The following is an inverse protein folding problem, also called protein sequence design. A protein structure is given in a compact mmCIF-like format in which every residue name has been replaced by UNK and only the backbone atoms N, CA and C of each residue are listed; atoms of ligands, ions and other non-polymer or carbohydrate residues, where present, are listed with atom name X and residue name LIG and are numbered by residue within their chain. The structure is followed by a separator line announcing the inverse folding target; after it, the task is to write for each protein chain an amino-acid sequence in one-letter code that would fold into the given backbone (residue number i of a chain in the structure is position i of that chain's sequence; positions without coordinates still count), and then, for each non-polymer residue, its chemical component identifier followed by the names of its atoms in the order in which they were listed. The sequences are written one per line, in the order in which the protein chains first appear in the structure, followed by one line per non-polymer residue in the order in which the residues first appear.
data_IF_292383085233
#
_entry.id   IF_292383085233
#
_cell.length_a   1.000
_cell.length_b   1.000
_cell.length_c   1.000
_cell.angle_alpha   90.00
_cell.angle_beta   90.00
_cell.angle_gamma   90.00
#
_symmetry.space_group_name_H-M   'P 1'
#
loop_
_entity.id
_entity.type
_entity.pdbx_description
1 polymer ?
#
# COMPACT_ATOMS: atom_id res chain seq x y z
N UNK A 1 35.17 42.61 -49.23
CA UNK A 1 33.69 41.59 -48.83
C UNK A 1 33.84 40.30 -49.51
N UNK A 2 33.84 39.59 -48.71
CA UNK A 2 33.40 37.66 -48.79
C UNK A 2 34.27 37.00 -47.72
N UNK A 3 33.68 36.93 -47.12
CA UNK A 3 33.84 35.54 -45.79
C UNK A 3 33.11 34.28 -46.16
N UNK A 4 34.33 33.20 -46.65
CA UNK A 4 33.55 31.98 -47.14
C UNK A 4 33.80 31.40 -46.23
N UNK A 5 32.24 30.67 -45.24
CA UNK A 5 32.46 29.86 -43.94
C UNK A 5 33.05 28.48 -43.75
N UNK A 6 33.62 27.97 -42.73
CA UNK A 6 34.25 26.78 -42.71
C UNK A 6 32.92 26.10 -42.25
N UNK A 7 33.21 25.04 -42.91
CA UNK A 7 31.95 24.04 -42.33
C UNK A 7 32.78 22.98 -41.07
N UNK A 8 32.30 22.89 -39.74
CA UNK A 8 32.87 22.14 -39.09
C UNK A 8 31.79 21.42 -38.68
N UNK A 9 31.59 19.69 -39.35
CA UNK A 9 30.94 19.35 -38.89
C UNK A 9 30.74 18.96 -37.06
N UNK A 10 30.16 19.03 -36.77
CA UNK A 10 29.66 18.77 -35.09
C UNK A 10 29.67 17.25 -34.99
N UNK A 11 30.63 16.05 -34.88
CA UNK A 11 30.24 14.82 -34.21
C UNK A 11 28.91 14.90 -32.87
N UNK A 12 28.49 14.40 -33.30
CA UNK A 12 27.30 14.00 -32.13
C UNK A 12 28.14 12.57 -31.19
N UNK A 13 29.18 13.12 -30.38
CA UNK A 13 29.54 12.41 -28.93
C UNK A 13 28.18 12.30 -27.77
N UNK A 14 27.22 10.68 -28.80
CA UNK A 14 26.23 10.29 -27.52
C UNK A 14 26.71 10.20 -26.00
N UNK A 15 26.12 11.61 -25.65
CA UNK A 15 25.58 11.53 -24.46
C UNK A 15 25.52 9.86 -23.97
N UNK A 16 26.04 8.73 -23.71
CA UNK A 16 25.46 7.55 -23.12
C UNK A 16 25.14 7.98 -21.49
N UNK A 17 23.86 8.45 -21.70
CA UNK A 17 23.26 8.40 -20.05
C UNK A 17 23.36 7.43 -19.45
N UNK A 18 23.79 7.19 -18.34
CA UNK A 18 24.42 5.90 -17.29
C UNK A 18 22.42 5.47 -17.54
N UNK A 19 22.02 4.31 -18.00
CA UNK A 19 20.75 3.56 -17.75
C UNK A 19 20.58 3.77 -16.44
N UNK A 20 20.11 4.60 -15.67
CA UNK A 20 19.93 4.39 -14.33
C UNK A 20 19.33 2.84 -14.19
N UNK A 21 20.11 2.35 -13.10
CA UNK A 21 19.93 0.90 -12.77
C UNK A 21 18.40 0.71 -12.82
N UNK A 22 18.06 -0.26 -13.66
CA UNK A 22 16.46 -0.35 -13.23
C UNK A 22 16.17 -1.01 -12.00
N UNK A 23 15.15 -0.14 -11.31
CA UNK A 23 15.09 -0.60 -10.05
C UNK A 23 14.41 -2.22 -9.87
N UNK A 24 15.25 -2.89 -9.31
CA UNK A 24 15.00 -4.01 -9.28
C UNK A 24 14.52 -4.64 -7.57
N UNK A 25 13.40 -4.55 -7.18
CA UNK A 25 12.68 -4.31 -6.31
C UNK A 25 13.11 -6.22 -6.01
N UNK A 26 13.49 -6.23 -4.21
CA UNK A 26 13.75 -7.39 -3.39
C UNK A 26 12.62 -8.41 -3.88
N UNK A 27 12.98 -9.56 -3.99
CA UNK A 27 12.40 -10.73 -4.27
C UNK A 27 11.07 -10.87 -3.29
N UNK A 28 9.49 -11.37 -3.54
CA UNK A 28 8.55 -11.47 -2.56
C UNK A 28 9.10 -12.61 -1.44
N UNK A 29 8.76 -12.32 -0.02
CA UNK A 29 8.97 -13.30 0.57
C UNK A 29 8.15 -13.89 0.63
N UNK A 30 8.36 -15.50 0.68
CA UNK A 30 7.54 -16.53 0.76
C UNK A 30 6.51 -16.99 1.47
N UNK A 31 6.60 -16.01 2.74
CA UNK A 31 5.60 -16.12 3.89
C UNK A 31 4.48 -14.99 3.24
N UNK A 32 5.34 -13.62 2.54
CA UNK A 32 3.56 -13.06 2.04
C UNK A 32 3.01 -13.61 0.97
N UNK A 33 3.45 -14.28 -0.07
CA UNK A 33 2.96 -15.20 -0.78
C UNK A 33 2.32 -15.93 -0.74
N UNK A 34 2.38 -16.84 0.50
CA UNK A 34 1.68 -18.05 1.11
C UNK A 34 0.48 -17.33 1.37
N UNK A 35 0.33 -15.79 2.54
CA UNK A 35 -0.77 -15.43 3.16
C UNK A 35 -1.55 -14.72 1.80
N UNK A 36 -1.01 -14.05 0.63
CA UNK A 36 -1.83 -13.92 -0.55
C UNK A 36 -2.64 -14.87 -0.77
N UNK A 37 -1.93 -16.12 -1.37
CA UNK A 37 -2.44 -17.29 -1.92
C UNK A 37 -3.79 -17.86 -1.06
N UNK A 38 -3.51 -17.87 0.48
CA UNK A 38 -4.82 -18.29 1.45
C UNK A 38 -6.08 -16.98 1.62
N UNK A 39 -5.74 -16.03 1.53
CA UNK A 39 -6.69 -14.97 1.47
C UNK A 39 -7.04 -15.02 -0.13
N UNK A 40 -6.85 -15.34 -0.82
CA UNK A 40 -7.55 -15.63 -2.63
C UNK A 40 -8.56 -16.56 -2.64
N UNK A 41 -7.78 -17.71 -2.05
CA UNK A 41 -8.61 -19.11 -1.80
C UNK A 41 -9.56 -19.14 -0.93
N UNK A 42 -8.87 -18.85 0.88
CA UNK A 42 -9.92 -18.83 2.01
C UNK A 42 -11.61 -18.49 1.21
N UNK A 43 -12.76 -18.40 2.32
CA UNK A 43 -13.84 -18.07 2.02
C UNK A 43 -13.77 -17.12 2.85
N UNK A 44 -13.55 -17.48 4.26
CA UNK A 44 -13.74 -16.53 5.50
C UNK A 44 -12.45 -15.79 5.53
N UNK A 45 -11.70 -15.50 5.04
CA UNK A 45 -10.17 -14.87 4.95
C UNK A 45 -9.99 -13.66 4.33
N UNK A 46 -10.42 -12.66 4.43
CA UNK A 46 -10.57 -11.39 3.41
C UNK A 46 -9.33 -10.32 4.19
N UNK A 47 -8.79 -9.96 5.02
CA UNK A 47 -8.11 -8.73 5.07
C UNK A 47 -7.11 -9.50 5.98
N UNK A 48 -5.68 -9.08 5.84
CA UNK A 48 -4.01 -9.13 6.59
C UNK A 48 -3.90 -7.98 6.83
N UNK A 49 -2.68 -7.92 7.76
CA UNK A 49 -2.41 -6.89 8.31
C UNK A 49 -0.85 -7.20 8.06
N UNK A 50 0.22 -6.20 7.46
CA UNK A 50 1.52 -6.38 7.18
C UNK A 50 2.18 -5.16 8.27
N UNK A 51 3.41 -5.82 9.01
CA UNK A 51 4.15 -5.06 9.70
C UNK A 51 5.63 -4.81 8.53
N UNK A 52 5.89 -3.87 8.10
CA UNK A 52 7.28 -4.32 7.06
C UNK A 52 8.38 -3.30 7.50
N UNK A 53 9.10 -3.67 7.45
CA UNK A 53 10.85 -2.78 7.35
C UNK A 53 10.63 -1.88 6.47
N UNK A 54 11.57 -0.96 6.47
CA UNK A 54 11.36 0.39 5.17
C UNK A 54 11.70 0.01 3.51
N UNK A 55 12.60 -1.11 3.86
CA UNK A 55 12.74 -1.66 2.57
C UNK A 55 11.74 -2.41 1.93
N UNK A 56 11.19 -3.12 3.10
CA UNK A 56 10.19 -4.09 2.57
C UNK A 56 8.51 -3.05 1.99
N UNK A 57 8.35 -1.96 2.93
CA UNK A 57 7.14 -1.31 2.81
C UNK A 57 7.62 -0.38 1.46
N UNK A 58 8.87 0.30 1.00
CA UNK A 58 8.75 0.73 -0.26
C UNK A 58 8.93 -0.03 -1.53
N UNK A 59 9.26 -1.34 -1.04
CA UNK A 59 9.32 -2.40 -1.78
C UNK A 59 7.40 -2.86 -2.61
N UNK A 60 6.61 -2.63 -1.40
CA UNK A 60 5.66 -3.36 -1.02
C UNK A 60 4.53 -3.54 -2.81
N UNK A 61 4.13 -1.77 -2.80
CA UNK A 61 3.20 -1.61 -4.46
C UNK A 61 3.72 -2.45 -5.29
N UNK A 62 5.28 -2.62 -5.72
CA UNK A 62 5.69 -3.26 -6.41
C UNK A 62 5.48 -4.57 -6.59
N UNK A 63 5.74 -5.42 -5.41
CA UNK A 63 5.13 -6.92 -5.55
C UNK A 63 3.61 -7.01 -5.21
N UNK A 64 3.03 -6.04 -4.90
CA UNK A 64 1.38 -5.86 -5.21
C UNK A 64 1.43 -5.89 -6.82
N UNK A 65 1.46 -5.05 -7.23
CA UNK A 65 1.29 -5.06 -8.93
C UNK A 65 1.92 -6.30 -9.79
N UNK A 66 3.13 -6.33 -9.66
CA UNK A 66 4.07 -7.66 -10.30
C UNK A 66 4.24 -8.75 -10.13
N UNK A 67 3.48 -9.21 -8.98
CA UNK A 67 4.05 -10.79 -8.48
C UNK A 67 2.98 -11.22 -7.37
N UNK A 68 1.98 -10.21 -7.04
CA UNK A 68 0.85 -11.18 -5.83
C UNK A 68 -0.79 -10.61 -6.96
N UNK A 69 -0.30 -9.75 -8.07
CA UNK A 69 -1.59 -9.29 -8.77
C UNK A 69 -2.68 -8.97 -8.41
N UNK A 70 -2.03 -7.85 -6.89
CA UNK A 70 -3.12 -7.23 -6.21
C UNK A 70 -3.17 -5.47 -7.00
N UNK A 71 -3.82 -4.78 -6.65
CA UNK A 71 -3.95 -3.24 -6.99
C UNK A 71 -3.00 -2.75 -5.67
N UNK A 72 -1.97 -1.99 -5.65
CA UNK A 72 -1.26 -1.06 -5.10
C UNK A 72 -2.36 0.59 -4.91
N UNK A 73 -3.23 0.86 -3.43
CA UNK A 73 -3.64 2.23 -3.02
C UNK A 73 -3.05 2.71 -2.38
N UNK A 74 -2.44 4.17 -2.58
CA UNK A 74 -2.10 4.84 -1.74
C UNK A 74 -3.29 5.91 -0.69
N UNK A 75 -3.74 5.06 0.27
CA UNK A 75 -5.34 5.94 1.14
C UNK A 75 -5.35 6.89 1.58
N UNK A 76 -3.61 7.71 2.08
CA UNK A 76 -3.90 9.02 2.96
C UNK A 76 -3.91 10.15 1.22
N UNK A 77 -3.36 9.36 -0.41
CA UNK A 77 -3.19 10.43 -1.34
C UNK A 77 -4.83 10.24 -1.67
N UNK A 78 -5.81 8.84 -1.26
CA UNK A 78 -6.69 8.73 -2.35
C UNK A 78 -7.92 9.64 -1.44
N UNK A 79 -7.78 9.97 0.01
CA UNK A 79 -8.62 10.76 1.18
C UNK A 79 -8.08 12.31 1.10
N UNK A 80 -7.11 12.76 0.58
CA UNK A 80 -7.15 13.48 0.05
C UNK A 80 -7.30 14.44 -1.06
N UNK A 81 -7.40 13.43 -2.17
CA UNK A 81 -8.13 13.69 -3.30
C UNK A 81 -9.79 13.76 -3.24
N UNK A 82 -10.25 12.65 -2.26
CA UNK A 82 -11.92 13.13 -1.90
C UNK A 82 -11.65 14.18 -0.91
N UNK A 83 -11.16 14.37 -0.36
CA UNK A 83 -11.58 15.95 0.37
C UNK A 83 -11.61 16.89 -0.62
N UNK A 84 -10.59 17.25 -1.58
CA UNK A 84 -10.31 18.56 -2.53
C UNK A 84 -11.49 18.58 -3.55
N UNK A 85 -11.97 16.99 -3.72
CA UNK A 85 -13.13 16.98 -4.55
C UNK A 85 -14.99 17.49 -3.77
N UNK A 86 -14.94 17.54 -2.80
CA UNK A 86 -15.85 17.90 -1.85
C UNK A 86 -15.49 19.10 -1.52
N UNK A 87 -14.33 20.05 -1.91
CA UNK A 87 -14.29 21.13 -1.64
C UNK A 87 -13.30 21.46 0.15
N UNK A 88 -12.99 20.80 0.54
CA UNK A 88 -12.61 20.52 2.59
C UNK A 88 -11.07 20.75 2.57
N UNK A 89 -10.50 20.23 3.64
CA UNK A 89 -9.69 20.22 3.68
C UNK A 89 -9.28 19.21 4.88
N UNK A 90 -10.68 18.75 5.14
CA UNK A 90 -11.15 17.71 6.81
C UNK A 90 -10.79 16.26 6.75
N UNK A 91 -9.24 16.23 6.56
CA UNK A 91 -8.77 14.52 6.42
C UNK A 91 -9.95 13.82 7.81
N UNK A 92 -10.29 12.91 7.88
CA UNK A 92 -10.83 11.83 8.69
C UNK A 92 -10.20 12.01 10.05
N UNK A 93 -10.92 12.35 11.05
CA UNK A 93 -10.22 12.23 12.34
C UNK A 93 -11.38 10.97 13.34
N UNK A 94 -11.74 10.52 12.45
CA UNK A 94 -13.14 9.13 13.51
C UNK A 94 -12.77 8.00 12.26
N UNK A 95 -12.99 6.80 13.42
CA UNK A 95 -12.78 5.64 13.20
C UNK A 95 -13.60 4.95 11.69
N UNK A 96 -15.28 5.02 11.97
CA UNK A 96 -15.85 5.19 11.07
C UNK A 96 -15.53 5.42 9.88
N UNK A 97 -15.20 6.92 9.71
CA UNK A 97 -14.92 7.89 8.16
C UNK A 97 -13.76 6.97 8.11
N UNK A 98 -12.58 6.80 8.75
CA UNK A 98 -11.42 6.40 7.60
C UNK A 98 -11.72 4.84 7.11
N UNK A 99 -12.64 4.03 7.98
CA UNK A 99 -12.74 2.51 7.23
C UNK A 99 -14.07 2.55 6.33
N UNK A 100 -14.65 3.66 6.05
CA UNK A 100 -15.32 3.68 4.93
C UNK A 100 -14.91 4.32 3.66
N UNK A 101 -13.86 5.43 4.08
CA UNK A 101 -12.95 5.18 2.61
C UNK A 101 -12.35 4.25 2.11
N UNK A 102 -11.67 3.39 3.57
CA UNK A 102 -10.65 2.04 3.22
C UNK A 102 -11.75 1.32 2.49
N UNK A 103 -13.27 1.30 2.74
CA UNK A 103 -14.07 0.36 2.26
C UNK A 103 -14.32 1.08 0.35
N UNK A 104 -14.88 2.08 0.27
CA UNK A 104 -14.76 2.66 -0.78
C UNK A 104 -13.50 2.57 -2.31
N UNK A 105 -12.39 2.86 -1.21
CA UNK A 105 -11.01 2.34 -2.26
C UNK A 105 -10.78 0.51 -2.34
N UNK A 106 -11.44 -0.29 -1.85
CA UNK A 106 -10.95 -1.31 -1.51
C UNK A 106 -12.35 -1.91 -2.75
N UNK A 107 -13.26 -1.61 -2.40
CA UNK A 107 -14.61 -1.86 -3.48
C UNK A 107 -14.44 -0.95 -4.83
N UNK A 108 -14.10 -0.09 -5.16
CA UNK A 108 -13.19 0.50 -6.36
C UNK A 108 -12.30 -0.45 -7.19
N UNK A 109 -11.71 -1.64 -6.07
CA UNK A 109 -11.07 -2.29 -6.66
C UNK A 109 -10.73 -3.31 -7.57
N UNK A 110 -10.55 -3.71 -8.89
CA UNK A 110 -10.62 -5.03 -9.36
C UNK A 110 -10.57 -6.69 -8.97
N UNK A 111 -11.07 -7.84 -9.19
CA UNK A 111 -10.68 -9.23 -8.45
C UNK A 111 -10.09 -9.19 -7.93
N UNK A 112 -8.64 -9.02 -8.84
CA UNK A 112 -7.28 -9.33 -7.61
C UNK A 112 -6.96 -9.13 -6.66
N UNK A 113 -7.47 -7.93 -5.96
CA UNK A 113 -7.58 -7.64 -4.15
C UNK A 113 -6.84 -5.99 -3.99
N UNK A 114 -6.57 -5.98 -3.15
CA UNK A 114 -6.05 -4.18 -2.71
C UNK A 114 -4.63 -4.74 -1.57
N UNK A 115 -3.79 -4.19 -2.16
CA UNK A 115 -2.57 -3.84 -1.48
C UNK A 115 -3.04 -1.92 -0.72
N UNK A 116 -3.24 -1.85 0.27
CA UNK A 116 -3.49 -0.44 0.83
C UNK A 116 -2.36 0.03 1.66
N UNK A 117 -1.49 0.79 1.40
CA UNK A 117 -0.56 1.32 1.90
C UNK A 117 -0.93 3.08 2.75
N UNK A 118 -0.21 3.70 3.22
CA UNK A 118 -0.15 5.18 3.61
C UNK A 118 -1.41 5.29 4.51
N UNK A 119 -1.43 4.73 5.40
CA UNK A 119 -2.98 4.35 6.58
C UNK A 119 -2.02 4.93 7.92
N UNK A 120 -0.61 4.92 8.29
CA UNK A 120 0.16 5.69 9.07
C UNK A 120 -0.58 6.79 9.45
N UNK A 121 -0.50 7.55 8.79
CA UNK A 121 -0.76 9.19 9.01
C UNK A 121 -1.75 9.81 9.51
N UNK A 122 -2.99 8.56 9.07
CA UNK A 122 -4.24 8.83 9.03
C UNK A 122 -4.56 8.47 10.46
N UNK A 123 -3.74 6.65 10.71
CA UNK A 123 -4.36 5.66 12.03
C UNK A 123 -3.67 7.23 13.10
N UNK A 124 -2.30 8.16 13.08
CA UNK A 124 -2.00 8.60 14.45
C UNK A 124 -2.99 9.78 14.46
N UNK A 125 -4.01 10.03 13.51
CA UNK A 125 -5.02 10.99 14.03
C UNK A 125 -6.18 10.87 14.57
N UNK A 126 -5.88 9.19 14.83
CA UNK A 126 -7.34 8.50 15.56
C UNK A 126 -7.49 8.75 17.72
N UNK A 127 -8.18 8.88 17.89
CA UNK A 127 -7.69 8.24 19.60
C UNK A 127 -7.85 6.77 19.55
N UNK A 128 -7.10 6.11 20.68
CA UNK A 128 -6.98 4.92 21.09
C UNK A 128 -8.07 4.01 20.60
N UNK A 129 -9.38 4.93 20.78
CA UNK A 129 -11.16 3.64 20.70
C UNK A 129 -11.66 3.99 19.41
N UNK A 130 -10.69 4.80 18.45
CA UNK A 130 -11.52 5.26 16.83
C UNK A 130 -10.34 3.96 16.54
N UNK A 131 -9.35 3.74 16.83
CA UNK A 131 -8.32 2.79 16.27
C UNK A 131 -8.54 1.45 17.04
N UNK A 132 -9.03 1.15 17.58
CA UNK A 132 -9.85 0.19 18.30
C UNK A 132 -11.17 -0.25 17.09
N UNK A 133 -11.89 0.47 17.02
CA UNK A 133 -13.45 0.54 16.18
C UNK A 133 -12.78 -0.38 14.87
N UNK A 134 -12.09 0.83 14.07
CA UNK A 134 -11.44 0.66 12.86
C UNK A 134 -10.31 -0.73 12.79
N UNK A 135 -10.28 -1.18 13.23
CA UNK A 135 -9.25 -2.28 13.68
C UNK A 135 -10.14 -3.56 13.50
N UNK A 136 -11.19 -3.60 14.95
CA UNK A 136 -12.49 -4.57 14.76
C UNK A 136 -12.92 -4.56 13.44
N UNK A 137 -13.71 -3.49 13.03
CA UNK A 137 -14.18 -3.51 11.41
C UNK A 137 -13.44 -4.35 10.21
N UNK A 138 -12.05 -4.14 10.38
CA UNK A 138 -11.37 -4.67 9.62
C UNK A 138 -11.24 -6.51 9.76
N UNK A 139 -11.01 -6.73 11.04
CA UNK A 139 -11.07 -7.86 11.55
C UNK A 139 -12.22 -8.81 11.13
N UNK A 140 -13.24 -8.02 10.94
CA UNK A 140 -14.48 -8.41 10.54
C UNK A 140 -14.93 -8.15 9.34
N UNK A 141 -14.13 -7.66 8.28
CA UNK A 141 -14.24 -7.82 7.28
C UNK A 141 -14.54 -9.40 6.27
N UNK A 142 -15.64 -9.93 5.48
CA UNK A 142 -15.62 -10.61 5.01
C UNK A 142 -15.85 -11.02 3.29
N UNK A 143 -15.93 -9.52 2.86
CA UNK A 143 -16.28 -8.99 1.53
C UNK A 143 -14.89 -9.25 -0.01
N UNK A 144 -15.34 -9.83 -0.77
CA UNK A 144 -14.65 -9.82 -1.62
C UNK A 144 -14.07 -8.59 -2.52
N UNK A 145 -12.58 -7.90 -2.74
CA UNK A 145 -11.62 -9.01 -3.14
C UNK A 145 -10.85 -8.67 -2.08
N UNK A 146 -9.68 -9.62 -1.69
CA UNK A 146 -9.17 -9.52 -0.34
C UNK A 146 -8.35 -8.32 -0.11
N UNK A 147 -7.90 -7.75 1.08
CA UNK A 147 -7.01 -6.39 1.25
C UNK A 147 -6.27 -6.91 2.20
N UNK A 148 -4.93 -6.60 1.98
CA UNK A 148 -3.72 -6.84 2.61
C UNK A 148 -3.69 -5.14 2.95
N UNK A 149 -3.71 -4.62 4.18
CA UNK A 149 -3.25 -2.91 4.80
C UNK A 149 -1.03 -3.30 4.97
N UNK A 150 -0.86 -2.68 4.55
CA UNK A 150 0.57 -2.55 4.81
C UNK A 150 1.15 -1.39 5.99
N UNK A 151 1.51 -1.72 6.88
CA UNK A 151 2.12 -0.43 8.48
C UNK A 151 3.70 -0.77 8.01
N UNK A 152 4.47 0.12 7.89
CA UNK A 152 5.39 0.52 8.68
C UNK A 152 5.79 0.27 9.44
N UNK A 153 7.08 -0.84 9.92
CA UNK A 153 7.04 -1.35 11.41
C UNK A 153 6.90 -0.22 12.52
N UNK A 154 7.56 0.80 12.10
CA UNK A 154 8.01 1.93 13.09
C UNK A 154 6.32 2.57 13.77
N UNK A 155 5.29 1.88 12.80
CA UNK A 155 3.99 2.34 13.35
C UNK A 155 3.39 1.51 13.76
N UNK A 156 3.62 0.33 14.73
CA UNK A 156 3.37 -1.18 14.94
C UNK A 156 2.47 -0.64 16.27
N UNK A 157 3.08 0.59 16.62
CA UNK A 157 1.94 0.83 17.90
C UNK A 157 0.40 1.74 17.80
N UNK A 158 0.08 2.27 16.25
CA UNK A 158 -1.24 2.64 15.78
C UNK A 158 -1.82 1.47 15.28
N UNK A 159 -1.61 0.26 15.13
CA UNK A 159 -1.75 -0.88 14.02
C UNK A 159 -2.97 -1.35 15.54
N UNK A 160 -3.25 -2.67 15.23
CA UNK A 160 -4.27 -3.64 15.73
C UNK A 160 -4.11 -3.51 17.47
N UNK A 161 -5.14 -3.50 18.29
CA UNK A 161 -4.76 -3.03 19.67
C UNK A 161 -4.45 -4.11 20.22
N UNK A 162 -4.90 -5.79 19.70
CA UNK A 162 -4.09 -6.77 19.57
C UNK A 162 -3.47 -7.41 18.44
N UNK A 163 -2.19 -7.14 18.30
CA UNK A 163 -1.48 -7.88 17.65
C UNK A 163 -1.31 -9.13 17.20
N UNK A 164 -1.60 -9.89 18.39
CA UNK A 164 -1.66 -11.58 18.69
C UNK A 164 -2.69 -11.85 18.37
N UNK A 165 -3.66 -11.59 18.02
CA UNK A 165 -4.80 -12.08 17.23
C UNK A 165 -4.98 -11.98 16.04
N UNK A 166 -4.30 -11.44 15.01
CA UNK A 166 -3.63 -11.01 13.78
C UNK A 166 -2.70 -12.11 13.18
N UNK A 167 -1.84 -12.31 14.31
CA UNK A 167 -0.50 -13.05 14.18
C UNK A 167 -0.64 -14.59 14.14
N UNK A 168 -1.52 -14.97 14.98
CA UNK A 168 -1.80 -16.47 15.51
C UNK A 168 -3.42 -16.67 14.84
N UNK A 169 -3.98 -15.89 14.27
CA UNK A 169 -5.56 -16.60 13.39
C UNK A 169 -4.75 -18.08 12.73
N UNK A 170 -6.04 -18.47 12.39
CA UNK A 170 -5.82 -19.53 11.71
C UNK A 170 -6.21 -19.85 10.25
N UNK A 171 -5.68 -19.85 8.86
CA UNK A 171 -4.25 -19.43 9.07
C UNK A 171 -4.23 -17.86 9.18
N UNK A 172 -2.85 -17.63 9.48
CA UNK A 172 -2.35 -16.31 9.92
C UNK A 172 -2.94 -15.25 9.23
N UNK A 173 -3.32 -13.95 9.62
CA UNK A 173 -3.73 -12.32 9.20
C UNK A 173 -2.73 -11.51 9.60
N UNK A 174 -1.41 -12.23 9.96
CA UNK A 174 -0.34 -11.15 10.45
C UNK A 174 0.85 -11.50 9.84
N UNK A 175 1.65 -10.44 9.67
CA UNK A 175 3.00 -10.55 9.13
C UNK A 175 3.91 -9.77 9.56
N UNK A 176 5.42 -9.80 9.93
CA UNK A 176 6.01 -9.31 10.04
C UNK A 176 7.39 -9.36 9.02
N UNK A 177 7.67 -8.39 8.05
CA UNK A 177 8.84 -8.35 7.08
C UNK A 177 9.79 -7.39 7.34
#
# INVERSE_FOLDING_TARGET
MSHSAASSSFASGGWLEPEAPLYQAPPVPTELSALQANLVAGTTLRTAVLWLSPAAYAAGPHWAAHTLGLTPRHLGREVVAACEAEGTQRVPSVGPMLYKHVLTVHNATGPGGTWLFGLDALLVRLSTAERGFFWDRLWELRQRPPLLLALPEAFRDVGPTDPGRWLTAEPPRGLHL
#
